data_IF_834287688135
#
_entry.id   IF_834287688135
#
_cell.length_a   1.000
_cell.length_b   1.000
_cell.length_c   1.000
_cell.angle_alpha   90.00
_cell.angle_beta   90.00
_cell.angle_gamma   90.00
#
_symmetry.space_group_name_H-M   'P 1'
#
loop_
_entity.id
_entity.type
_entity.pdbx_description
1 polymer ?
#
# COMPACT_ATOMS: atom_id res chain seq x y z
N UNK A 1 47.59 74.83 -6.00
CA UNK A 1 47.45 75.25 -4.94
C UNK A 1 46.76 73.45 -4.10
N UNK A 2 47.09 72.76 -3.25
CA UNK A 2 46.12 72.30 -2.04
C UNK A 2 44.77 72.20 -2.38
N UNK A 3 44.61 71.15 -1.98
CA UNK A 3 44.42 69.62 -1.44
C UNK A 3 42.76 69.27 -0.70
N UNK A 4 43.26 67.81 -1.24
CA UNK A 4 41.85 67.04 -0.40
C UNK A 4 40.54 67.30 -0.52
N UNK A 5 39.50 65.78 -0.48
CA UNK A 5 39.19 65.40 -0.04
C UNK A 5 38.70 63.40 -0.53
N UNK A 6 39.62 62.46 0.25
CA UNK A 6 39.25 61.78 0.18
C UNK A 6 37.77 61.04 0.79
N UNK A 7 37.28 60.28 -0.05
CA UNK A 7 36.20 59.15 0.43
C UNK A 7 36.34 58.06 -0.12
N UNK A 8 36.77 56.70 0.42
CA UNK A 8 36.51 55.28 0.35
C UNK A 8 35.55 55.06 0.42
N UNK A 9 34.46 54.01 -0.48
CA UNK A 9 33.87 53.06 -0.41
C UNK A 9 34.34 51.76 -0.95
N UNK A 10 34.85 50.80 0.42
CA UNK A 10 35.33 49.04 -0.72
C UNK A 10 33.85 48.71 -0.88
N UNK A 11 33.91 48.14 -2.10
CA UNK A 11 33.34 47.52 -2.84
C UNK A 11 32.55 46.19 -1.87
N UNK A 12 31.71 45.32 -3.21
CA UNK A 12 30.91 44.36 -2.50
C UNK A 12 31.07 43.11 -3.80
N UNK A 13 32.39 42.30 -4.23
CA UNK A 13 31.99 40.98 -5.21
C UNK A 13 31.04 40.38 -4.30
N UNK A 14 30.04 40.07 -4.85
CA UNK A 14 29.43 39.18 -4.10
C UNK A 14 29.36 37.90 -4.68
N UNK A 15 29.79 36.80 -3.76
CA UNK A 15 30.29 35.59 -4.32
C UNK A 15 29.13 34.56 -3.89
N UNK A 16 28.17 34.00 -5.02
CA UNK A 16 27.54 32.93 -4.81
C UNK A 16 27.67 31.83 -4.02
N UNK A 17 27.40 31.97 -2.89
CA UNK A 17 27.26 30.53 -1.95
C UNK A 17 26.41 29.91 -2.53
N UNK A 18 26.97 28.68 -3.94
CA UNK A 18 25.79 27.30 -3.55
C UNK A 18 26.24 26.88 -2.66
N UNK A 19 24.99 27.14 -2.21
CA UNK A 19 24.43 26.10 -0.78
C UNK A 19 23.97 24.81 -1.45
N UNK A 20 24.98 24.11 -1.74
CA UNK A 20 25.04 22.30 -2.21
C UNK A 20 24.47 22.03 -0.84
N UNK A 21 22.77 21.60 -1.34
CA UNK A 21 22.13 20.85 -0.28
C UNK A 21 22.44 19.73 0.01
N UNK A 22 22.87 19.46 1.01
CA UNK A 22 23.79 18.18 1.64
C UNK A 22 22.01 17.26 2.03
N UNK A 23 21.40 16.96 0.42
CA UNK A 23 20.44 15.62 0.38
C UNK A 23 21.23 14.64 1.23
N UNK A 24 20.44 14.71 2.33
CA UNK A 24 21.15 13.67 3.85
C UNK A 24 21.06 11.69 3.25
N UNK A 25 22.33 11.83 3.18
CA UNK A 25 22.05 10.03 3.09
C UNK A 25 21.57 9.17 3.74
N UNK A 26 20.88 9.61 4.26
CA UNK A 26 19.65 8.85 5.38
C UNK A 26 18.23 8.90 4.18
N UNK A 27 17.91 9.66 3.96
CA UNK A 27 17.00 9.52 3.08
C UNK A 27 17.04 8.17 1.93
N UNK A 28 18.36 7.86 0.90
CA UNK A 28 18.34 7.27 0.36
C UNK A 28 19.36 5.88 0.83
N UNK A 29 19.23 5.88 2.49
CA UNK A 29 19.32 4.60 3.22
C UNK A 29 18.29 4.02 3.47
N UNK A 30 17.09 4.36 3.13
CA UNK A 30 15.86 3.70 4.00
C UNK A 30 15.67 2.35 3.55
N UNK A 31 15.53 2.12 2.46
CA UNK A 31 15.30 0.65 1.73
C UNK A 31 16.62 -0.13 1.16
N UNK A 32 16.96 -1.35 1.46
CA UNK A 32 17.81 -2.04 1.30
C UNK A 32 17.31 -2.49 0.22
N UNK A 33 15.95 -3.28 -0.01
CA UNK A 33 15.17 -4.02 -0.98
C UNK A 33 13.81 -2.75 -1.54
N UNK A 34 13.50 -3.89 -2.93
CA UNK A 34 12.30 -2.89 -3.54
C UNK A 34 11.54 -3.30 -3.01
N UNK A 35 10.45 -2.36 -2.69
CA UNK A 35 8.76 -2.76 -2.41
C UNK A 35 8.28 -3.41 -3.40
N UNK A 36 7.65 -4.51 -2.92
CA UNK A 36 6.83 -5.53 -3.86
C UNK A 36 5.33 -5.80 -3.62
N UNK A 37 4.61 -5.32 -4.83
CA UNK A 37 3.10 -5.22 -5.08
C UNK A 37 2.77 -6.45 -5.56
N UNK A 38 1.52 -7.15 -4.65
CA UNK A 38 1.29 -8.28 -5.54
C UNK A 38 0.15 -7.80 -6.44
N UNK A 39 -1.04 -8.40 -7.49
CA UNK A 39 -2.12 -8.66 -7.31
C UNK A 39 -2.41 -9.35 -6.63
N UNK A 40 -4.19 -9.41 -6.18
CA UNK A 40 -4.67 -10.39 -5.32
C UNK A 40 -5.10 -11.69 -6.11
N UNK A 41 -6.32 -11.38 -6.71
CA UNK A 41 -7.31 -12.60 -7.95
C UNK A 41 -5.82 -12.86 -9.24
N UNK A 42 -5.76 -14.27 -8.86
CA UNK A 42 -5.55 -14.94 -10.31
C UNK A 42 -3.89 -15.03 -10.48
N UNK A 43 -3.33 -14.28 -8.92
CA UNK A 43 -1.91 -13.95 -8.77
C UNK A 43 -1.47 -14.50 -7.71
N UNK A 44 -2.12 -14.15 -6.30
CA UNK A 44 -2.00 -14.92 -4.96
C UNK A 44 -3.38 -15.59 -4.77
N UNK A 45 -4.25 -15.71 -4.81
CA UNK A 45 -5.76 -15.68 -4.83
C UNK A 45 -5.92 -17.15 -6.08
N UNK A 46 -6.50 -18.09 -5.79
CA UNK A 46 -7.65 -18.97 -7.22
C UNK A 46 -9.00 -17.92 -6.77
N UNK A 47 -8.96 -17.46 -8.15
CA UNK A 47 -10.63 -16.79 -8.54
C UNK A 47 -10.62 -17.52 -9.86
N UNK A 48 -10.09 -18.20 -10.18
CA UNK A 48 -10.74 -19.24 -11.76
C UNK A 48 -11.68 -20.46 -11.22
N UNK A 49 -11.68 -20.86 -10.18
CA UNK A 49 -12.85 -21.95 -9.79
C UNK A 49 -13.72 -21.48 -9.19
N UNK A 50 -14.93 -22.42 -9.26
CA UNK A 50 -16.14 -22.39 -9.02
C UNK A 50 -16.15 -22.14 -7.55
N UNK A 51 -15.37 -21.86 -6.97
CA UNK A 51 -15.32 -21.67 -5.58
C UNK A 51 -14.66 -20.48 -4.83
N UNK A 52 -15.50 -19.41 -5.06
CA UNK A 52 -15.10 -18.05 -5.29
C UNK A 52 -15.00 -17.57 -3.78
N UNK A 53 -15.61 -18.25 -2.85
CA UNK A 53 -15.18 -18.27 -1.11
C UNK A 53 -15.36 -19.71 -0.33
N UNK A 54 -14.93 -20.25 0.34
CA UNK A 54 -13.72 -19.37 0.81
C UNK A 54 -12.70 -19.41 -0.54
N UNK A 55 -11.72 -18.47 -0.47
CA UNK A 55 -10.31 -18.65 -1.65
C UNK A 55 -9.26 -18.93 -1.40
N UNK A 56 -8.24 -19.94 -2.08
CA UNK A 56 -7.52 -20.93 -1.25
C UNK A 56 -6.08 -19.60 -2.41
N UNK A 57 -4.72 -20.04 -1.76
CA UNK A 57 -3.73 -19.59 -2.45
C UNK A 57 -3.74 -20.40 -3.76
N UNK A 58 -3.10 -19.73 -4.40
CA UNK A 58 -2.10 -20.64 -5.58
C UNK A 58 -1.09 -21.33 -5.34
N UNK A 59 -0.62 -22.81 -5.48
CA UNK A 59 0.51 -23.10 -5.50
C UNK A 59 1.72 -21.98 -5.30
N UNK A 60 2.61 -22.46 -3.72
CA UNK A 60 3.53 -21.67 -3.96
C UNK A 60 3.42 -19.93 -3.74
N UNK A 61 1.86 -19.53 -3.79
CA UNK A 61 2.19 -17.94 -3.89
C UNK A 61 2.41 -17.83 -1.87
N UNK A 62 1.82 -18.63 -1.42
CA UNK A 62 2.03 -18.42 0.44
C UNK A 62 3.45 -18.46 0.72
N UNK A 63 4.33 -19.54 -0.21
CA UNK A 63 5.71 -19.51 0.38
C UNK A 63 6.44 -18.50 -0.33
N UNK A 64 6.22 -17.96 -1.64
CA UNK A 64 6.56 -16.74 -1.73
C UNK A 64 6.89 -15.63 -1.28
N UNK A 65 5.46 -15.37 -0.48
CA UNK A 65 5.12 -13.91 0.34
C UNK A 65 5.81 -14.04 1.61
N UNK A 66 5.79 -15.14 2.17
CA UNK A 66 7.12 -15.93 3.23
C UNK A 66 8.59 -15.36 3.23
N UNK A 67 9.26 -15.63 1.78
CA UNK A 67 10.42 -15.66 1.13
C UNK A 67 10.68 -14.57 1.06
N UNK A 68 9.76 -13.57 0.33
CA UNK A 68 9.99 -11.78 0.38
C UNK A 68 9.87 -11.11 1.22
N UNK A 69 9.50 -11.92 2.95
CA UNK A 69 9.22 -11.13 3.87
C UNK A 69 10.56 -11.55 4.95
N UNK A 70 11.47 -12.86 4.44
CA UNK A 70 12.57 -12.95 5.16
C UNK A 70 13.77 -12.41 3.97
N UNK A 71 13.45 -11.93 3.17
CA UNK A 71 14.86 -11.39 2.09
C UNK A 71 14.60 -9.87 2.89
N UNK A 72 13.75 -9.38 3.60
CA UNK A 72 13.36 -7.99 3.84
C UNK A 72 12.72 -7.47 2.85
N UNK A 73 11.86 -7.51 1.77
CA UNK A 73 11.31 -6.47 0.78
C UNK A 73 9.87 -6.69 1.70
N UNK A 74 9.65 -4.88 1.52
CA UNK A 74 8.17 -4.63 1.99
C UNK A 74 7.09 -5.27 0.78
N UNK A 75 5.93 -6.11 1.58
CA UNK A 75 5.09 -6.43 0.64
C UNK A 75 3.70 -5.87 0.58
N UNK A 76 3.39 -5.37 -0.64
CA UNK A 76 1.80 -4.61 -0.48
C UNK A 76 1.07 -5.33 -1.13
N UNK A 77 -0.84 -5.29 -1.42
CA UNK A 77 -1.31 -5.51 -2.30
C UNK A 77 -2.28 -4.50 -3.31
N UNK A 78 -2.04 -4.69 -4.44
CA UNK A 78 -2.87 -4.33 -5.25
C UNK A 78 -3.98 -4.39 -5.82
N UNK A 79 -5.24 -4.45 -5.30
CA UNK A 79 -6.70 -5.39 -5.51
C UNK A 79 -7.79 -4.39 -6.41
N UNK A 80 -8.16 -5.08 -6.79
CA UNK A 80 -9.55 -4.39 -8.13
C UNK A 80 -10.57 -4.88 -7.39
N UNK A 81 -10.87 -4.94 -6.04
CA UNK A 81 -12.33 -5.02 -5.34
C UNK A 81 -13.50 -4.39 -5.97
N UNK A 82 -14.63 -3.97 -5.65
CA UNK A 82 -15.50 -2.94 -5.65
C UNK A 82 -15.26 -1.94 -4.93
N UNK A 83 -15.48 -0.35 -5.41
CA UNK A 83 -14.97 0.89 -4.34
C UNK A 83 -16.50 0.48 -3.38
N UNK A 84 -17.61 0.11 -3.65
CA UNK A 84 -19.26 0.13 -3.17
C UNK A 84 -18.91 -0.81 -1.90
N UNK A 85 -17.85 -1.98 -1.85
CA UNK A 85 -17.60 -2.55 -0.37
C UNK A 85 -17.41 -1.87 0.83
N UNK A 86 -16.66 -0.54 0.05
CA UNK A 86 -16.70 0.12 1.57
C UNK A 86 -18.16 1.31 2.11
N UNK A 87 -19.01 1.02 1.29
CA UNK A 87 -20.24 1.88 1.51
C UNK A 87 -20.98 1.42 2.75
N UNK A 88 -21.18 0.11 2.34
CA UNK A 88 -22.46 -0.75 3.35
C UNK A 88 -21.92 -1.91 4.24
N UNK A 89 -21.18 -1.25 4.72
CA UNK A 89 -20.33 -2.13 6.15
C UNK A 89 -21.88 -2.26 7.18
N UNK A 90 -21.53 -4.08 7.84
CA UNK A 90 -23.01 -4.13 8.71
C UNK A 90 -22.66 -3.07 9.77
N UNK A 91 -23.70 -2.71 10.51
CA UNK A 91 -23.66 -2.09 11.52
C UNK A 91 -22.88 -2.60 13.07
N UNK A 92 -22.76 -3.75 12.80
CA UNK A 92 -22.33 -4.60 14.00
C UNK A 92 -20.49 -4.93 13.95
N UNK A 93 -19.99 -4.02 12.85
CA UNK A 93 -18.07 -3.82 12.47
C UNK A 93 -18.15 -2.35 12.05
N UNK A 94 -18.77 -1.60 13.18
CA UNK A 94 -18.53 -0.14 12.84
C UNK A 94 -16.83 0.26 12.69
N UNK A 95 -16.95 0.98 11.20
CA UNK A 95 -15.39 1.21 11.07
C UNK A 95 -15.00 2.48 10.96
N UNK A 96 -14.73 3.01 11.08
CA UNK A 96 -13.87 4.34 11.04
C UNK A 96 -13.84 5.40 9.66
N UNK A 97 -13.35 4.43 8.87
CA UNK A 97 -13.28 4.72 7.41
C UNK A 97 -13.51 3.69 6.61
N UNK A 98 -13.80 4.75 5.48
CA UNK A 98 -13.99 3.30 4.04
C UNK A 98 -13.23 2.35 3.76
N UNK A 99 -11.60 2.57 3.56
CA UNK A 99 -10.89 1.96 3.48
C UNK A 99 -10.69 0.84 4.16
N UNK A 100 -10.53 0.90 5.85
CA UNK A 100 -10.72 0.11 6.49
C UNK A 100 -11.76 -0.79 6.18
N UNK A 101 -12.78 -0.03 6.29
CA UNK A 101 -14.21 -1.18 5.70
C UNK A 101 -14.14 -2.08 4.68
N UNK A 102 -13.51 -1.33 3.34
CA UNK A 102 -13.43 -1.87 2.20
C UNK A 102 -12.46 -3.23 2.03
N UNK A 103 -11.44 -3.00 3.02
CA UNK A 103 -10.28 -3.97 3.34
C UNK A 103 -11.00 -5.18 4.25
N UNK A 104 -11.76 -4.59 5.27
CA UNK A 104 -12.65 -6.04 6.04
C UNK A 104 -13.71 -6.27 5.27
N UNK A 105 -14.27 -5.83 4.44
CA UNK A 105 -15.15 -6.37 3.30
C UNK A 105 -14.68 -7.46 2.69
N UNK A 106 -13.51 -7.41 1.70
CA UNK A 106 -12.65 -7.91 1.36
C UNK A 106 -11.90 -9.38 1.78
N UNK A 107 -11.91 -9.39 3.36
CA UNK A 107 -11.09 -10.35 3.99
C UNK A 107 -12.06 -11.59 4.56
N UNK A 108 -13.61 -11.22 4.78
CA UNK A 108 -14.93 -11.66 4.77
C UNK A 108 -15.05 -12.31 3.81
N UNK A 109 -15.15 -11.34 2.75
CA UNK A 109 -15.13 -12.20 1.34
C UNK A 109 -14.32 -13.38 0.56
N UNK A 110 -13.25 -13.30 1.26
CA UNK A 110 -11.74 -14.27 0.99
C UNK A 110 -12.37 -15.56 1.96
N UNK A 111 -12.11 -15.46 3.11
CA UNK A 111 -12.43 -15.97 4.49
C UNK A 111 -13.85 -17.04 4.07
N UNK A 112 -14.62 -17.10 3.38
CA UNK A 112 -16.26 -17.82 3.66
C UNK A 112 -17.04 -16.88 4.60
N UNK A 113 -16.80 -16.24 5.24
CA UNK A 113 -17.19 -15.52 6.33
C UNK A 113 -18.54 -14.50 5.46
N UNK A 114 -18.45 -14.76 4.38
CA UNK A 114 -19.50 -13.94 3.19
C UNK A 114 -20.15 -14.69 2.12
N UNK A 115 -21.48 -15.55 2.70
CA UNK A 115 -22.24 -16.28 2.59
C UNK A 115 -23.34 -16.31 2.43
N UNK A 116 -24.37 -15.89 0.73
CA UNK A 116 -25.41 -15.86 1.34
C UNK A 116 -26.56 -16.81 1.72
N UNK A 117 -25.58 -18.09 2.38
CA UNK A 117 -26.29 -19.21 3.08
C UNK A 117 -25.53 -19.86 3.99
N UNK A 118 -24.59 -19.24 4.49
CA UNK A 118 -24.14 -19.35 6.25
C UNK A 118 -23.15 -20.67 6.60
N UNK A 119 -23.00 -22.05 5.17
CA UNK A 119 -22.63 -22.63 5.58
C UNK A 119 -21.32 -23.68 4.95
N UNK A 120 -20.75 -22.97 3.81
CA UNK A 120 -19.72 -23.63 3.15
C UNK A 120 -18.17 -23.88 3.72
N UNK A 121 -17.79 -23.39 4.98
CA UNK A 121 -16.39 -24.36 5.36
C UNK A 121 -16.14 -25.55 4.40
N UNK A 122 -14.59 -25.41 3.81
CA UNK A 122 -13.89 -26.50 4.17
C UNK A 122 -13.19 -26.64 4.98
N UNK A 123 -13.12 -27.65 6.09
CA UNK A 123 -12.04 -27.89 7.39
C UNK A 123 -10.78 -28.49 6.73
N UNK A 124 -9.99 -27.49 6.95
CA UNK A 124 -8.46 -28.07 7.11
C UNK A 124 -7.53 -26.97 6.44
N UNK A 125 -7.65 -26.27 5.50
CA UNK A 125 -6.93 -25.19 4.94
C UNK A 125 -6.58 -24.11 5.62
N UNK A 126 -5.38 -23.39 5.71
CA UNK A 126 -4.80 -22.17 6.45
C UNK A 126 -5.66 -20.97 6.23
N UNK A 127 -6.11 -20.50 7.03
CA UNK A 127 -6.78 -18.77 6.74
C UNK A 127 -5.50 -18.01 5.89
N UNK A 128 -6.02 -17.24 5.15
CA UNK A 128 -5.33 -16.79 4.42
C UNK A 128 -4.30 -15.25 5.48
N UNK A 129 -2.77 -15.29 4.91
CA UNK A 129 -2.51 -14.71 6.23
C UNK A 129 -2.22 -13.65 5.69
N UNK A 130 -2.91 -12.35 6.37
CA UNK A 130 -3.03 -11.16 5.93
C UNK A 130 -1.86 -9.77 6.86
N UNK A 131 -1.29 -10.76 7.80
CA UNK A 131 0.00 -9.82 8.55
C UNK A 131 0.87 -9.65 7.38
N UNK A 132 1.62 -9.80 6.46
CA UNK A 132 2.53 -9.38 5.70
C UNK A 132 1.93 -7.96 4.66
N UNK A 133 1.01 -7.84 4.85
CA UNK A 133 0.07 -6.91 4.46
C UNK A 133 -0.35 -5.88 4.93
N UNK A 134 -0.54 -6.01 6.01
CA UNK A 134 -0.94 -4.77 7.20
C UNK A 134 -1.48 -5.34 8.48
N UNK A 135 -2.34 -4.69 9.58
CA UNK A 135 -2.68 -5.02 10.61
C UNK A 135 -3.61 -3.92 10.78
N UNK A 136 -4.23 -4.38 11.65
CA UNK A 136 -5.54 -3.18 12.37
C UNK A 136 -5.59 -2.88 13.88
N UNK A 137 -5.60 -2.06 14.18
CA UNK A 137 -5.25 -1.23 15.54
C UNK A 137 -6.73 -0.90 15.67
N UNK A 138 -7.10 -0.97 17.08
CA UNK A 138 -9.09 -0.41 17.39
C UNK A 138 -9.28 -1.50 18.06
N UNK A 139 -10.78 -1.50 18.61
CA UNK A 139 -11.24 -2.22 18.63
C UNK A 139 -13.05 -1.60 17.95
N UNK A 140 -13.99 -2.71 17.78
CA UNK A 140 -15.69 -2.21 17.29
C UNK A 140 -15.65 -1.11 16.25
N UNK A 141 -16.03 -0.03 16.39
CA UNK A 141 -16.11 1.46 15.94
C UNK A 141 -14.99 1.90 15.32
N UNK A 142 -13.80 1.71 16.26
CA UNK A 142 -12.36 2.35 16.27
C UNK A 142 -11.49 1.75 15.35
N UNK A 143 -11.74 0.30 14.90
CA UNK A 143 -11.11 -0.36 14.11
C UNK A 143 -10.26 0.49 12.87
N UNK A 144 -9.46 0.74 12.36
CA UNK A 144 -8.14 1.43 11.72
C UNK A 144 -7.54 0.21 10.63
N UNK A 145 -7.46 -0.31 9.66
CA UNK A 145 -6.44 -0.75 9.33
C UNK A 145 -5.13 0.15 8.95
N UNK A 146 -4.07 -0.59 9.12
CA UNK A 146 -3.03 -0.32 8.69
C UNK A 146 -1.88 -0.56 7.99
N UNK A 147 -1.88 -1.04 6.47
CA UNK A 147 -1.06 -1.56 5.79
C UNK A 147 -0.97 -0.89 4.54
N UNK A 148 -0.62 -1.93 3.44
CA UNK A 148 0.11 -1.64 2.28
C UNK A 148 -0.97 -2.28 1.07
N UNK A 149 -2.48 -2.45 1.62
CA UNK A 149 -3.44 -2.32 0.60
C UNK A 149 -3.89 -1.08 0.00
N UNK A 150 -3.51 -1.33 -1.69
CA UNK A 150 -4.28 -0.25 -2.52
C UNK A 150 -5.69 -0.46 -3.12
N UNK A 151 -6.56 0.68 -2.49
CA UNK A 151 -7.86 -0.05 -3.40
C UNK A 151 -8.52 0.97 -3.59
N UNK A 152 -9.03 0.56 -4.81
CA UNK A 152 -10.13 1.64 -5.86
C UNK A 152 -10.75 2.16 -5.13
N UNK A 153 -10.72 4.39 -5.08
CA UNK A 153 -12.08 4.43 -3.87
C UNK A 153 -13.18 4.80 -5.32
N UNK A 154 -13.08 4.98 -6.66
CA UNK A 154 -13.81 5.32 -7.10
C UNK A 154 -14.50 4.07 -8.61
N UNK A 155 -15.28 3.83 -9.20
CA UNK A 155 -15.46 2.73 -10.03
C UNK A 155 -14.57 3.06 -11.25
N UNK A 156 -14.01 4.25 -11.92
CA UNK A 156 -13.13 4.93 -12.50
C UNK A 156 -11.58 4.68 -12.28
N UNK A 157 -11.41 4.14 -10.82
CA UNK A 157 -9.89 3.60 -10.39
C UNK A 157 -9.93 2.02 -10.60
N UNK A 158 -10.84 1.39 -10.93
CA UNK A 158 -10.40 -0.14 -11.13
C UNK A 158 -9.55 -0.03 -12.18
N UNK A 159 -9.09 -1.51 -12.08
CA UNK A 159 -7.70 -2.15 -13.04
C UNK A 159 -8.48 -2.22 -14.05
N UNK A 160 -9.45 -2.93 -14.60
CA UNK A 160 -10.34 -3.17 -15.91
C UNK A 160 -10.17 -1.71 -16.91
N UNK A 161 -10.41 -0.52 -15.76
CA UNK A 161 -10.42 1.26 -16.80
C UNK A 161 -9.62 1.27 -17.39
N UNK A 162 -8.56 0.76 -17.09
CA UNK A 162 -6.67 1.00 -17.39
C UNK A 162 -6.24 2.25 -17.18
N UNK A 163 -7.07 2.94 -15.82
CA UNK A 163 -6.73 3.66 -15.54
C UNK A 163 -5.46 3.62 -14.42
N UNK A 164 -4.38 4.05 -14.46
CA UNK A 164 -3.13 3.65 -13.69
C UNK A 164 -3.27 4.44 -12.27
N UNK A 165 -4.05 5.30 -11.81
CA UNK A 165 -4.34 5.46 -10.66
C UNK A 165 -3.46 4.38 -9.40
N UNK A 166 -4.05 3.29 -9.11
CA UNK A 166 -3.59 2.41 -8.44
C UNK A 166 -2.12 2.07 -8.39
N UNK A 167 -1.44 1.78 -9.51
CA UNK A 167 -0.54 1.71 -9.28
C UNK A 167 0.87 3.21 -9.49
N UNK A 168 0.10 4.31 -9.78
CA UNK A 168 0.79 5.56 -9.43
C UNK A 168 0.62 6.12 -7.93
N UNK A 169 -0.12 5.30 -7.11
CA UNK A 169 -0.10 5.16 -5.68
C UNK A 169 1.07 4.54 -5.12
N UNK A 170 0.80 3.11 -5.55
CA UNK A 170 2.11 2.26 -5.21
C UNK A 170 3.46 3.05 -5.19
N UNK A 171 3.59 3.35 -6.93
CA UNK A 171 4.54 4.06 -6.48
C UNK A 171 5.68 5.37 -5.77
N UNK A 172 4.14 5.48 -5.03
CA UNK A 172 4.33 7.04 -4.41
C UNK A 172 4.77 6.62 -2.80
N UNK A 173 3.68 5.42 -2.33
CA UNK A 173 3.99 4.88 -1.28
C UNK A 173 5.44 4.46 -0.76
N UNK A 174 5.80 4.00 -2.06
CA UNK A 174 7.23 3.48 -2.24
C UNK A 174 8.46 4.16 -2.25
N UNK A 175 8.34 5.46 -2.86
CA UNK A 175 8.85 6.58 -2.98
C UNK A 175 8.78 7.09 -1.66
N UNK A 176 7.96 7.36 -0.92
CA UNK A 176 7.81 7.94 0.44
C UNK A 176 8.55 7.02 1.57
N UNK A 177 8.65 5.90 0.97
CA UNK A 177 8.95 4.97 2.48
C UNK A 177 11.01 4.98 1.64
N UNK A 178 11.34 5.79 0.70
CA UNK A 178 13.08 5.79 0.32
C UNK A 178 12.94 4.65 -0.55
N UNK A 179 12.19 3.68 -0.84
CA UNK A 179 12.15 2.68 -1.80
C UNK A 179 12.18 2.69 -3.40
N UNK A 180 12.47 1.95 -4.24
CA UNK A 180 11.97 1.41 -4.83
C UNK A 180 10.98 1.00 -5.20
N UNK A 181 9.84 0.40 -6.40
CA UNK A 181 8.70 -0.43 -6.30
C UNK A 181 9.11 -1.26 -7.33
N UNK A 182 8.23 -2.63 -6.96
CA UNK A 182 7.99 -3.81 -8.21
C UNK A 182 6.66 -4.10 -7.99
N UNK A 183 6.09 -4.50 -9.18
CA UNK A 183 5.23 -4.72 -9.24
C UNK A 183 5.27 -6.10 -10.10
N UNK A 184 4.67 -7.11 -9.62
CA UNK A 184 4.37 -9.14 -9.81
C UNK A 184 3.29 -9.20 -10.20
#
# INVERSE_FOLDING_TARGET
MVLSKMFFYSGAIAVALAVGGVESASARARCAKSFVYLDLGDTILDTKTDHYNPMYYLPGAREFIAELAKKGHPVGLITDIPPEWGEHYPAQAPVLDRDSAQVLRMMDFIAGLMPEDEVSWRVGDAPFDWSAFGQFSGQGEKRVFHGRILLPHLKSERKDTGNPILFKRALRQAKMAGCRALYL
#
